data_IF_720506930881
#
_entry.id   IF_720506930881
#
_cell.length_a   1.000
_cell.length_b   1.000
_cell.length_c   1.000
_cell.angle_alpha   90.00
_cell.angle_beta   90.00
_cell.angle_gamma   90.00
#
_symmetry.space_group_name_H-M   'P 1'
#
loop_
_entity.id
_entity.type
_entity.pdbx_description
1 polymer ?
#
# COMPACT_ATOMS: atom_id res chain seq x y z
N UNK A 1 12.21 -26.46 2.02
CA UNK A 1 12.56 -25.70 1.10
C UNK A 1 12.29 -24.35 0.96
N UNK A 2 13.23 -23.64 1.82
CA UNK A 2 12.71 -22.20 2.79
C UNK A 2 13.14 -20.91 1.09
N UNK A 3 12.24 -20.26 0.76
CA UNK A 3 12.50 -19.19 -0.08
C UNK A 3 13.53 -18.29 -0.08
N UNK A 4 14.62 -18.24 -0.83
CA UNK A 4 15.63 -17.10 -0.51
C UNK A 4 15.80 -16.25 -0.87
N UNK A 5 14.47 -15.51 -0.17
CA UNK A 5 14.34 -14.23 -0.07
C UNK A 5 14.22 -13.56 0.89
N UNK A 6 15.51 -13.56 1.67
CA UNK A 6 15.78 -12.54 2.93
C UNK A 6 15.57 -10.85 2.86
N UNK A 7 14.90 -10.25 3.46
CA UNK A 7 14.02 -9.23 3.92
C UNK A 7 14.80 -8.05 3.05
N UNK A 8 14.50 -7.70 2.23
CA UNK A 8 14.43 -6.01 1.70
C UNK A 8 14.28 -5.48 2.72
N UNK A 9 14.88 -4.48 3.44
CA UNK A 9 14.43 -3.63 4.21
C UNK A 9 13.36 -2.69 3.65
N UNK A 10 12.00 -2.44 4.93
CA UNK A 10 11.40 -2.16 4.06
C UNK A 10 11.88 -0.59 3.71
N UNK A 11 11.46 -0.17 1.94
CA UNK A 11 11.29 1.15 1.61
C UNK A 11 10.28 2.24 2.35
N UNK A 12 10.56 3.03 2.36
CA UNK A 12 10.06 4.44 3.26
C UNK A 12 10.27 5.69 2.31
N UNK A 13 9.16 6.55 1.74
CA UNK A 13 9.10 7.34 1.52
C UNK A 13 8.03 8.82 2.43
N UNK A 14 7.98 10.21 2.13
CA UNK A 14 8.25 11.21 3.11
C UNK A 14 7.33 12.31 1.75
N UNK A 15 6.73 12.82 2.42
CA UNK A 15 6.16 14.08 1.52
C UNK A 15 5.13 14.89 2.44
N UNK A 16 5.77 16.15 3.33
CA UNK A 16 5.29 16.73 4.11
C UNK A 16 4.66 15.66 5.33
N UNK A 17 3.14 15.83 5.98
CA UNK A 17 2.83 15.00 7.24
C UNK A 17 2.52 13.64 6.73
N UNK A 18 3.02 13.04 5.42
CA UNK A 18 2.37 11.79 4.95
C UNK A 18 3.79 10.70 4.84
N UNK A 19 3.14 9.54 5.00
CA UNK A 19 4.09 8.91 4.63
C UNK A 19 3.57 7.75 3.90
N UNK A 20 4.45 7.05 2.81
CA UNK A 20 4.74 5.82 2.47
C UNK A 20 5.89 4.65 2.83
N UNK A 21 4.90 3.58 3.25
CA UNK A 21 5.96 2.31 3.44
C UNK A 21 5.80 0.65 2.94
N UNK A 22 6.63 0.01 2.50
CA UNK A 22 6.43 -1.29 2.27
C UNK A 22 6.50 -2.13 3.23
N UNK A 23 6.35 -1.79 4.71
CA UNK A 23 5.93 -2.05 5.66
C UNK A 23 4.76 -3.07 5.37
N UNK A 24 4.54 -4.44 5.74
CA UNK A 24 3.60 -4.61 5.40
C UNK A 24 2.75 -5.27 6.72
N UNK A 25 3.85 -5.04 7.77
CA UNK A 25 3.52 -4.79 9.67
C UNK A 25 2.54 -3.61 10.03
N UNK A 26 2.72 -2.76 9.03
CA UNK A 26 1.88 -1.22 9.08
C UNK A 26 0.75 -1.25 8.86
N UNK A 27 0.57 -2.12 7.60
CA UNK A 27 -0.80 -2.63 6.94
C UNK A 27 -1.63 -2.58 7.83
N UNK A 28 -2.87 -2.21 8.25
CA UNK A 28 -3.97 -2.38 9.30
C UNK A 28 -4.99 -3.51 8.55
N UNK A 29 -5.30 -4.98 8.57
CA UNK A 29 -6.10 -5.78 7.89
C UNK A 29 -7.15 -5.35 8.04
N UNK A 30 -8.04 -4.63 9.53
CA UNK A 30 -9.21 -5.01 9.38
C UNK A 30 -9.87 -3.47 8.90
N UNK A 31 -8.94 -2.49 8.76
CA UNK A 31 -9.44 -1.48 7.63
C UNK A 31 -9.59 -1.55 6.50
N UNK A 32 -8.69 -2.02 5.88
CA UNK A 32 -8.56 -2.78 4.71
C UNK A 32 -9.36 -3.28 4.57
N UNK A 33 -10.60 -4.28 5.09
CA UNK A 33 -11.39 -5.07 5.05
C UNK A 33 -12.69 -4.01 5.18
N UNK A 34 -12.63 -2.98 5.77
CA UNK A 34 -13.72 -2.20 5.79
C UNK A 34 -13.66 -1.35 4.18
N UNK A 35 -12.73 -1.13 3.98
CA UNK A 35 -12.58 -0.32 2.60
C UNK A 35 -13.12 -1.18 1.35
N UNK A 36 -12.74 -2.55 1.53
CA UNK A 36 -13.17 -3.73 0.94
C UNK A 36 -14.66 -4.18 0.83
N UNK A 37 -15.58 -3.58 1.87
CA UNK A 37 -16.31 -4.03 2.36
C UNK A 37 -17.41 -2.28 1.90
N UNK A 38 -16.85 -1.18 1.08
CA UNK A 38 -17.73 -0.27 1.26
C UNK A 38 -17.46 -0.35 -0.90
N UNK A 39 -18.44 0.44 -0.95
CA UNK A 39 -18.66 0.94 -2.07
C UNK A 39 -17.83 2.17 -2.77
N UNK A 40 -16.75 2.83 -2.31
CA UNK A 40 -15.98 3.22 -2.25
C UNK A 40 -14.64 1.87 -3.14
N UNK A 41 -14.84 1.17 -2.95
CA UNK A 41 -13.88 0.13 -3.30
C UNK A 41 -14.88 -1.47 -3.87
N UNK A 42 -15.47 -0.77 -5.05
CA UNK A 42 -17.01 -1.16 -5.78
C UNK A 42 -15.96 -2.56 -6.67
N UNK A 43 -14.40 -2.57 -6.80
CA UNK A 43 -13.51 -3.70 -7.59
C UNK A 43 -13.61 -4.71 -6.46
N UNK A 44 -13.38 -4.61 -5.09
CA UNK A 44 -13.18 -5.67 -4.33
C UNK A 44 -14.58 -6.09 -3.48
N UNK A 45 -14.31 -7.51 -2.85
CA UNK A 45 -15.11 -7.68 -1.71
C UNK A 45 -14.39 -8.09 -0.04
N UNK A 46 -14.88 -7.62 0.57
CA UNK A 46 -14.36 -8.43 2.04
C UNK A 46 -13.98 -9.83 1.51
N UNK A 47 -13.23 -10.05 2.54
CA UNK A 47 -12.16 -11.60 2.44
C UNK A 47 -12.13 -11.53 4.13
N UNK A 48 -11.94 -12.85 4.64
CA UNK A 48 -11.76 -13.66 6.07
C UNK A 48 -10.01 -13.08 6.36
N UNK A 49 -10.53 -12.46 7.36
CA UNK A 49 -9.27 -11.93 7.99
C UNK A 49 -7.49 -12.23 7.87
N UNK A 50 -7.48 -14.00 7.50
CA UNK A 50 -6.76 -14.62 7.19
C UNK A 50 -6.11 -15.32 6.22
N UNK A 51 -7.17 -14.72 5.16
CA UNK A 51 -7.50 -14.65 4.09
C UNK A 51 -6.90 -13.58 3.64
N UNK A 52 -7.03 -12.10 3.98
CA UNK A 52 -6.62 -10.40 3.97
C UNK A 52 -5.12 -10.72 4.40
N UNK A 53 -4.41 -10.80 5.72
CA UNK A 53 -3.63 -11.04 5.78
C UNK A 53 -2.27 -12.34 5.27
N UNK A 54 -2.49 -13.10 4.83
CA UNK A 54 -2.26 -13.65 3.13
C UNK A 54 -1.79 -13.29 2.08
N UNK A 55 -3.01 -12.40 1.74
CA UNK A 55 -2.83 -11.62 0.46
C UNK A 55 -1.92 -10.48 0.62
N UNK A 56 -1.89 -9.73 1.82
CA UNK A 56 -1.03 -8.58 2.22
C UNK A 56 0.70 -9.48 2.26
N UNK A 57 0.77 -10.36 2.86
CA UNK A 57 2.31 -11.15 2.73
C UNK A 57 2.47 -11.51 1.71
N UNK A 58 1.60 -11.91 0.36
CA UNK A 58 1.98 -12.82 -0.38
C UNK A 58 2.07 -11.71 -1.79
N UNK A 59 1.94 -10.04 -1.54
CA UNK A 59 2.20 -8.80 -2.42
C UNK A 59 3.18 -7.68 -2.01
N UNK A 60 3.60 -7.30 -3.28
CA UNK A 60 4.02 -5.73 -2.93
C UNK A 60 3.01 -4.87 -2.66
N UNK A 61 2.83 -4.55 -0.99
CA UNK A 61 2.09 -3.31 -0.58
C UNK A 61 2.46 -2.48 -0.35
N UNK A 62 2.33 -1.39 -0.58
CA UNK A 62 2.42 0.33 -0.17
C UNK A 62 1.44 0.74 0.49
N UNK A 63 1.61 0.42 1.97
CA UNK A 63 0.75 1.69 2.76
C UNK A 63 1.08 2.92 2.74
N UNK A 64 -0.05 3.93 2.45
CA UNK A 64 0.28 5.27 3.04
C UNK A 64 -0.74 5.91 4.15
N UNK A 65 0.16 6.38 5.15
CA UNK A 65 -0.21 7.17 6.35
C UNK A 65 0.12 8.38 6.35
N UNK A 66 -0.81 9.25 7.18
CA UNK A 66 -1.30 10.60 7.80
C UNK A 66 0.00 10.39 8.84
N UNK A 67 0.49 11.73 9.18
CA UNK A 67 1.02 12.16 10.27
C UNK A 67 1.30 13.09 10.61
N UNK A 68 0.08 14.25 11.63
CA UNK A 68 0.20 15.76 11.50
C UNK A 68 1.04 15.95 12.55
N UNK A 69 1.56 17.31 12.10
CA UNK A 69 3.05 17.53 13.09
C UNK A 69 2.54 18.12 14.05
N UNK A 70 1.52 18.08 14.78
CA UNK A 70 1.38 17.96 16.39
C UNK A 70 1.39 16.93 16.88
N UNK A 71 2.10 16.84 17.95
CA UNK A 71 2.43 16.10 19.25
C UNK A 71 0.35 16.28 19.93
N UNK A 72 0.06 15.23 19.98
CA UNK A 72 -1.38 15.25 20.83
C UNK A 72 -0.77 15.11 22.46
N UNK A 73 -1.29 16.80 23.33
CA UNK A 73 -0.90 16.87 24.13
C UNK A 73 -1.48 15.85 25.41
N UNK A 74 -1.78 14.83 25.11
CA UNK A 74 -2.32 13.51 25.47
C UNK A 74 -0.95 12.88 24.94
N UNK A 75 -0.08 11.88 26.02
CA UNK A 75 1.14 10.79 25.84
C UNK A 75 0.42 9.82 24.73
N UNK A 76 -0.71 9.42 24.17
CA UNK A 76 -0.94 8.17 23.47
C UNK A 76 0.30 8.52 22.31
N UNK A 77 0.15 7.01 21.58
CA UNK A 77 1.03 7.22 20.60
C UNK A 77 1.40 8.25 19.33
N UNK A 78 2.34 8.92 18.67
CA UNK A 78 2.40 9.35 17.27
C UNK A 78 1.75 7.74 16.26
N UNK A 79 0.37 8.16 16.40
CA UNK A 79 -0.01 6.89 15.39
C UNK A 79 -0.19 7.52 14.14
N UNK A 80 0.13 6.95 13.17
CA UNK A 80 0.27 6.33 11.75
C UNK A 80 -0.99 6.48 11.72
N UNK A 81 -2.40 7.31 11.19
CA UNK A 81 -2.76 7.07 9.95
C UNK A 81 -2.72 6.24 8.84
N UNK A 82 -3.71 5.05 8.58
CA UNK A 82 -3.50 4.12 7.63
C UNK A 82 -4.72 5.02 6.75
N UNK A 83 -4.56 5.37 5.88
CA UNK A 83 -5.49 6.02 4.53
C UNK A 83 -5.17 5.98 3.25
N UNK A 84 -4.69 5.25 2.75
CA UNK A 84 -4.67 4.41 1.59
C UNK A 84 -3.28 3.20 1.23
N UNK A 85 -3.45 2.94 0.51
CA UNK A 85 -3.03 1.58 -0.62
C UNK A 85 -2.68 1.25 -1.63
N UNK A 86 -1.37 0.76 -2.14
CA UNK A 86 -1.36 0.15 -3.41
C UNK A 86 -0.55 -1.01 -3.65
N UNK A 87 -0.93 -2.24 -3.85
CA UNK A 87 -1.02 -3.16 -4.17
C UNK A 87 -0.36 -3.98 -5.07
N UNK A 88 0.69 -4.66 -5.39
CA UNK A 88 1.09 -5.76 -6.69
C UNK A 88 1.16 -7.07 -6.39
N UNK A 89 0.77 -7.36 -7.27
CA UNK A 89 1.12 -9.13 -7.23
C UNK A 89 2.07 -9.18 -8.47
N UNK A 90 3.38 -9.72 -7.91
CA UNK A 90 4.62 -9.76 -8.71
C UNK A 90 5.13 -10.88 -7.99
N UNK A 91 6.18 -11.72 -9.34
CA UNK A 91 7.13 -12.69 -8.81
C UNK A 91 8.53 -12.24 -8.33
N UNK A 92 9.25 -10.52 -8.29
CA UNK A 92 9.59 -9.95 -8.06
C UNK A 92 10.83 -10.20 -9.00
N UNK A 93 10.13 -10.37 -10.21
CA UNK A 93 11.43 -10.65 -11.43
C UNK A 93 10.94 -10.60 -12.78
N UNK A 94 9.84 -10.94 -13.46
CA UNK A 94 9.24 -10.86 -14.02
C UNK A 94 8.17 -10.12 -14.83
N UNK A 95 7.13 -10.44 -13.83
CA UNK A 95 6.10 -9.54 -13.85
C UNK A 95 5.41 -9.22 -12.87
N UNK A 96 4.60 -7.62 -12.60
CA UNK A 96 4.18 -6.69 -11.82
C UNK A 96 2.81 -6.58 -12.46
N UNK A 97 1.33 -6.39 -11.34
CA UNK A 97 0.35 -6.17 -11.50
C UNK A 97 -0.10 -5.15 -10.89
N UNK A 98 -0.46 -4.02 -11.03
CA UNK A 98 -1.15 -3.38 -9.97
C UNK A 98 -2.48 -2.82 -9.96
N UNK A 99 -2.85 -3.25 -8.94
CA UNK A 99 -4.13 -3.08 -8.75
C UNK A 99 -4.40 -2.41 -6.94
N UNK A 100 -5.16 -2.02 -6.44
CA UNK A 100 -6.46 -2.02 -5.33
C UNK A 100 -5.50 -0.16 -4.80
N UNK A 101 -4.96 0.29 -5.80
CA UNK A 101 -4.60 1.80 -5.68
C UNK A 101 -6.01 2.72 -4.98
N UNK A 102 -5.94 2.97 -3.99
CA UNK A 102 -6.60 4.06 -3.22
C UNK A 102 -6.27 4.77 -2.17
N UNK A 103 -6.83 5.72 -2.15
CA UNK A 103 -6.68 6.74 -0.68
C UNK A 103 -7.87 7.21 -0.30
N UNK A 104 -8.04 7.21 0.91
CA UNK A 104 -9.48 7.74 1.98
C UNK A 104 -10.13 9.06 1.10
N UNK A 105 -11.04 8.90 1.57
CA UNK A 105 -12.06 10.38 0.30
C UNK A 105 -11.16 11.52 1.26
N UNK A 106 -11.09 11.75 2.75
CA UNK A 106 -10.67 13.06 2.90
C UNK A 106 -9.26 13.81 2.76
N UNK A 107 -8.12 12.80 1.88
CA UNK A 107 -7.35 13.20 1.77
C UNK A 107 -6.73 12.73 0.26
N UNK A 108 -8.31 12.37 -0.58
CA UNK A 108 -8.34 12.38 -2.37
C UNK A 108 -7.87 14.39 -2.52
N UNK A 109 -7.65 14.81 -4.18
CA UNK A 109 -7.44 15.72 -4.26
C UNK A 109 -6.09 16.12 -4.37
N UNK A 110 -5.42 15.91 -3.16
CA UNK A 110 -4.05 16.19 -3.09
C UNK A 110 -2.74 15.27 -3.36
N UNK A 111 -2.88 15.10 -4.69
CA UNK A 111 -2.03 14.19 -6.01
C UNK A 111 -1.30 12.91 -5.07
N UNK A 112 -2.19 12.31 -4.08
CA UNK A 112 -1.34 11.06 -2.99
C UNK A 112 -1.74 9.59 -3.92
N UNK A 113 -2.09 9.37 -4.76
CA UNK A 113 -2.87 8.56 -5.58
C UNK A 113 -1.27 8.36 -6.82
N UNK A 114 -1.33 9.76 -7.36
CA UNK A 114 -0.08 9.96 -8.38
C UNK A 114 1.35 9.27 -7.43
N UNK A 115 1.40 10.04 -6.16
CA UNK A 115 2.43 9.33 -5.50
C UNK A 115 2.99 8.12 -4.89
N UNK A 116 1.72 7.67 -4.81
CA UNK A 116 1.43 5.98 -4.57
C UNK A 116 2.16 5.16 -5.98
N UNK A 117 1.13 5.89 -7.52
CA UNK A 117 1.96 4.77 -8.75
C UNK A 117 3.37 5.39 -8.66
N UNK A 118 4.24 6.27 -8.19
CA UNK A 118 5.52 6.75 -8.37
C UNK A 118 6.38 6.07 -7.68
N UNK A 119 6.22 5.81 -6.42
CA UNK A 119 7.16 5.23 -5.52
C UNK A 119 6.75 3.28 -6.21
N UNK A 120 5.46 3.19 -6.69
CA UNK A 120 5.41 1.65 -6.85
C UNK A 120 6.66 1.58 -8.20
N UNK A 121 6.37 2.90 -9.14
CA UNK A 121 7.61 2.82 -10.32
C UNK A 121 9.08 2.80 -10.02
N UNK A 122 9.18 3.38 -8.96
CA UNK A 122 10.75 3.53 -8.18
C UNK A 122 10.99 2.35 -7.76
N UNK A 123 9.73 1.18 -6.99
CA UNK A 123 10.72 -0.34 -6.83
C UNK A 123 10.64 -0.78 -8.28
N UNK A 124 9.87 -0.63 -9.21
CA UNK A 124 9.76 -1.68 -10.37
C UNK A 124 11.06 -1.37 -10.97
N UNK A 125 11.94 -0.09 -11.13
CA UNK A 125 12.71 0.48 -11.61
C UNK A 125 14.16 -0.11 -11.37
N UNK A 126 14.13 -1.25 -9.93
CA UNK A 126 15.05 -1.77 -9.14
C UNK A 126 14.55 -3.37 -9.47
N UNK A 127 13.85 -3.43 -11.17
CA UNK A 127 13.52 -5.07 -10.62
C UNK A 127 14.64 -5.11 -12.30
N UNK A 128 15.37 -5.27 -13.14
CA UNK A 128 15.79 -5.25 -14.34
C UNK A 128 15.16 -6.49 -15.14
N UNK A 129 14.87 -7.16 -14.74
CA UNK A 129 14.50 -8.86 -15.84
C UNK A 129 12.80 -8.40 -15.53
N UNK A 130 11.94 -7.31 -15.52
CA UNK A 130 10.36 -7.20 -15.41
C UNK A 130 10.13 -7.21 -17.10
N UNK A 131 9.39 -8.16 -17.74
CA UNK A 131 9.40 -7.93 -18.84
C UNK A 131 7.77 -7.38 -19.15
N UNK A 132 6.89 -7.33 -17.88
CA UNK A 132 5.30 -6.81 -18.16
C UNK A 132 4.91 -5.94 -17.06
N UNK A 133 4.67 -4.85 -16.89
CA UNK A 133 3.50 -4.34 -15.81
C UNK A 133 2.35 -4.14 -16.60
N UNK A 134 1.21 -4.75 -15.50
CA UNK A 134 0.05 -4.51 -15.96
C UNK A 134 -0.96 -3.31 -14.86
N UNK A 135 -1.64 -2.61 -15.29
CA UNK A 135 -2.31 -1.66 -14.55
C UNK A 135 -3.62 -1.80 -14.50
N UNK A 136 -4.44 -1.98 -13.48
CA UNK A 136 -5.96 -2.21 -13.66
C UNK A 136 -6.30 -0.77 -12.92
N UNK A 137 -6.40 0.47 -13.69
CA UNK A 137 -6.97 1.66 -13.47
C UNK A 137 -8.80 1.60 -13.45
N UNK A 138 -9.12 1.49 -12.08
CA UNK A 138 -10.22 1.95 -11.51
C UNK A 138 -10.28 3.26 -11.31
N UNK A 139 -11.21 3.83 -12.25
CA UNK A 139 -11.10 5.92 -12.13
C UNK A 139 -11.01 5.90 -10.75
N UNK A 140 -10.41 6.84 -10.34
CA UNK A 140 -10.20 8.10 -9.16
C UNK A 140 -11.22 9.06 -9.64
#
# INVERSE_FOLDING_TARGET
MSNPQTPVSPETWTKGPYLISTDTSLVQPQILNEWFASDEFYWANSLPLNVLEKMIQNCLCLGLYYQPSKPQESGAKTDLEFIGIARCITDYTTFVYLTDVYVHSDHQGKGLGSWLVKCVGEIIDTMPYVRRIRYVAYAL
#
